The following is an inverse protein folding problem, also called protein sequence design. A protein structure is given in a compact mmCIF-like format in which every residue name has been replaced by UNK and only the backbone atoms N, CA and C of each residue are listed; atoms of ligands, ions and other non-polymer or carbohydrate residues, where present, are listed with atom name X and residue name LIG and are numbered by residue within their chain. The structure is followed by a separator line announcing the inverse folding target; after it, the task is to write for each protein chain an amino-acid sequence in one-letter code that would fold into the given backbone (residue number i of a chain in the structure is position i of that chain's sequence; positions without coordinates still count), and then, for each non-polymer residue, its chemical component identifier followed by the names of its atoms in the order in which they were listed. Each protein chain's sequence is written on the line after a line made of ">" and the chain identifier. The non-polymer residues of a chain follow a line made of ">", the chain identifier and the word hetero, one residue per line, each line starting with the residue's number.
data_IF_897649547228
#
_entry.id   IF_897649547228
#
_cell.length_a   1.000
_cell.length_b   1.000
_cell.length_c   1.000
_cell.angle_alpha   90.00
_cell.angle_beta   90.00
_cell.angle_gamma   90.00
#
_symmetry.space_group_name_H-M   'P 1'
#
loop_
_entity.id
_entity.type
_entity.pdbx_description
1 polymer ?
#
# COMPACT_ATOMS: atom_id res chain seq x y z
N UNK A 1 -11.55 17.94 15.89
CA UNK A 1 -11.95 16.92 15.11
C UNK A 1 -11.48 16.30 14.00
N UNK A 2 -10.57 15.61 13.95
CA UNK A 2 -9.54 15.42 13.16
C UNK A 2 -10.31 14.00 12.44
N UNK A 3 -11.12 14.53 10.88
CA UNK A 3 -11.73 12.81 10.45
C UNK A 3 -10.44 12.01 10.03
N UNK A 4 -10.09 11.00 10.84
CA UNK A 4 -9.27 10.08 10.83
C UNK A 4 -10.33 8.74 10.79
N UNK A 5 -10.35 7.89 9.59
CA UNK A 5 -11.40 7.19 9.14
C UNK A 5 -12.80 7.49 8.28
N UNK A 6 -12.61 8.58 7.48
CA UNK A 6 -13.94 8.12 7.10
C UNK A 6 -14.23 8.15 5.60
N UNK A 7 -14.74 7.27 4.56
CA UNK A 7 -14.59 6.60 3.40
C UNK A 7 -15.45 7.56 3.01
N UNK A 8 -14.97 8.08 1.89
CA UNK A 8 -15.50 9.61 0.38
C UNK A 8 -16.82 8.85 0.03
N UNK A 9 -17.57 9.73 0.02
CA UNK A 9 -18.99 9.10 -0.39
C UNK A 9 -19.40 8.05 -1.69
N UNK A 10 -18.24 8.03 -2.65
CA UNK A 10 -18.27 7.79 -3.57
C UNK A 10 -17.50 6.22 -3.75
N UNK A 11 -16.97 5.47 -2.53
CA UNK A 11 -15.85 4.81 -2.36
C UNK A 11 -16.61 4.16 -1.39
N UNK A 12 -17.51 3.86 -0.79
CA UNK A 12 -18.02 2.90 -0.44
C UNK A 12 -18.12 1.73 -0.98
N UNK A 13 -18.87 1.55 -2.03
CA UNK A 13 -19.07 0.17 -2.68
C UNK A 13 -17.62 0.02 -2.92
N UNK A 14 -16.15 0.55 -3.54
CA UNK A 14 -15.11 -0.05 -3.67
C UNK A 14 -14.27 -0.37 -2.74
N UNK A 15 -15.42 0.51 -1.06
CA UNK A 15 -14.53 -0.42 0.34
C UNK A 15 -15.24 -1.79 0.41
N UNK A 16 -16.64 -1.74 0.17
CA UNK A 16 -17.27 -2.81 0.53
C UNK A 16 -16.64 -4.47 -0.31
N UNK A 17 -16.07 -3.89 -1.74
CA UNK A 17 -15.75 -4.94 -2.58
C UNK A 17 -13.67 -5.21 -2.03
N UNK A 18 -13.10 -4.68 -2.02
CA UNK A 18 -12.06 -5.07 -1.00
C UNK A 18 -11.99 -5.58 0.35
N UNK A 19 -12.73 -5.00 0.97
CA UNK A 19 -12.95 -5.54 2.52
C UNK A 19 -13.32 -7.04 2.36
N UNK A 20 -14.33 -7.59 1.30
CA UNK A 20 -14.92 -9.09 1.35
C UNK A 20 -13.75 -9.40 0.65
N UNK A 21 -13.30 -9.02 -0.34
CA UNK A 21 -11.68 -9.58 -0.63
C UNK A 21 -10.59 -10.30 0.08
N UNK A 22 -10.47 -8.99 1.41
CA UNK A 22 -9.65 -9.34 1.76
C UNK A 22 -10.29 -10.01 2.88
N UNK A 23 -11.21 -10.22 3.48
CA UNK A 23 -11.97 -11.42 4.36
C UNK A 23 -11.56 -12.76 3.38
N UNK A 24 -11.90 -12.53 2.52
CA UNK A 24 -12.13 -14.27 1.75
C UNK A 24 -10.61 -14.59 1.88
N UNK A 25 -9.69 -13.48 1.39
CA UNK A 25 -8.02 -14.19 1.30
C UNK A 25 -7.66 -14.48 3.19
N UNK A 26 -8.24 -13.89 3.73
CA UNK A 26 -7.90 -14.65 5.35
C UNK A 26 -8.36 -15.85 5.76
N UNK A 27 -9.77 -16.11 5.36
CA UNK A 27 -10.14 -17.48 5.09
C UNK A 27 -9.78 -18.31 4.64
N UNK A 28 -8.73 -18.02 3.76
CA UNK A 28 -8.19 -19.02 2.78
C UNK A 28 -6.65 -19.33 3.52
N UNK A 29 -6.51 -18.43 4.43
CA UNK A 29 -4.86 -18.12 4.87
C UNK A 29 -3.94 -17.66 4.04
N UNK A 30 -4.46 -16.83 2.97
CA UNK A 30 -3.30 -16.18 2.20
C UNK A 30 -3.26 -14.87 2.51
N UNK A 31 -2.00 -14.88 3.29
CA UNK A 31 -1.10 -13.33 3.96
C UNK A 31 -0.80 -12.69 2.26
N UNK A 32 -1.63 -10.82 2.57
CA UNK A 32 -1.40 -10.51 1.07
C UNK A 32 0.03 -9.62 1.93
N UNK A 33 1.14 -9.24 0.95
CA UNK A 33 2.20 -8.68 0.98
C UNK A 33 2.10 -7.33 1.67
N UNK A 34 1.15 -6.40 2.38
CA UNK A 34 0.89 -5.35 3.03
C UNK A 34 0.81 -5.65 4.47
N UNK A 35 -0.33 -6.95 4.69
CA UNK A 35 0.08 -7.62 5.77
C UNK A 35 1.10 -7.92 6.62
N UNK A 36 2.01 -8.69 5.33
CA UNK A 36 3.39 -9.37 6.13
C UNK A 36 4.50 -8.06 6.59
N UNK A 37 4.32 -7.18 6.01
CA UNK A 37 5.21 -5.92 5.83
C UNK A 37 4.55 -4.56 5.46
N UNK A 38 4.16 -4.25 6.61
CA UNK A 38 3.43 -2.69 6.69
C UNK A 38 3.75 -1.41 6.41
N UNK A 39 5.27 -1.81 7.27
CA UNK A 39 6.24 -0.30 6.94
C UNK A 39 6.84 -0.09 5.65
N UNK A 40 7.36 -1.18 4.16
CA UNK A 40 7.34 -1.23 3.14
C UNK A 40 6.22 -0.37 2.35
N UNK A 41 5.02 -0.64 2.92
CA UNK A 41 4.05 0.05 2.45
C UNK A 41 3.41 1.72 2.60
N UNK A 42 3.89 1.69 3.72
CA UNK A 42 3.15 2.96 4.53
C UNK A 42 4.55 3.37 5.17
N UNK A 43 5.41 3.54 5.20
CA UNK A 43 6.58 4.02 5.50
C UNK A 43 7.00 5.07 4.22
N UNK A 44 8.15 5.97 5.38
CA UNK A 44 8.31 7.25 4.22
C UNK A 44 9.80 7.17 3.61
N UNK A 45 10.68 5.72 3.54
CA UNK A 45 11.57 5.15 2.70
C UNK A 45 10.75 5.25 1.25
N UNK A 46 11.53 5.87 -0.11
CA UNK A 46 10.81 6.03 -1.09
C UNK A 46 11.45 4.66 -2.18
N UNK A 47 12.17 4.05 -1.61
CA UNK A 47 12.93 2.72 -2.33
C UNK A 47 12.00 1.74 -1.78
N UNK A 48 11.93 1.62 -0.40
CA UNK A 48 10.93 0.73 0.00
C UNK A 48 9.50 0.25 -0.42
N UNK A 49 9.13 1.90 -0.65
CA UNK A 49 7.44 2.04 -0.97
C UNK A 49 7.89 1.41 -2.86
N UNK A 50 8.54 1.48 -3.65
CA UNK A 50 8.72 1.44 -4.76
C UNK A 50 9.08 -0.38 -5.20
N UNK A 51 9.81 -0.69 -4.11
CA UNK A 51 9.84 -2.70 -3.94
C UNK A 51 8.18 -3.08 -3.88
N UNK A 52 7.87 -2.28 -2.56
CA UNK A 52 6.65 -3.23 -1.87
C UNK A 52 5.41 -2.84 -3.54
N UNK A 53 5.19 -1.39 -4.32
CA UNK A 53 4.53 -2.09 -5.18
C UNK A 53 4.83 -3.12 -6.46
N UNK A 54 5.84 -2.93 -6.41
CA UNK A 54 6.49 -4.25 -7.39
C UNK A 54 6.34 -5.68 -7.11
N UNK A 55 6.23 -5.75 -5.59
CA UNK A 55 6.06 -7.29 -4.76
C UNK A 55 4.36 -7.46 -5.05
N UNK A 56 3.63 -6.27 -4.71
CA UNK A 56 1.95 -6.20 -4.71
C UNK A 56 1.67 -6.50 -5.81
N UNK A 57 2.36 -5.83 -6.86
CA UNK A 57 1.67 -5.93 -8.47
C UNK A 57 1.90 -7.39 -9.02
N UNK A 58 2.90 -7.74 -8.64
CA UNK A 58 3.44 -9.49 -8.73
C UNK A 58 1.97 -10.25 -8.25
N UNK A 59 2.02 -10.63 -6.83
CA UNK A 59 1.79 -11.26 -5.68
C UNK A 59 0.22 -10.83 -5.05
N UNK A 60 0.10 -9.90 -5.31
CA UNK A 60 -1.01 -9.51 -4.37
C UNK A 60 -2.88 -9.88 -5.04
N UNK A 61 -3.16 -11.04 -4.53
CA UNK A 61 -4.53 -11.41 -4.82
C UNK A 61 -5.81 -10.25 -4.78
N UNK A 62 -5.58 -8.95 -3.99
CA UNK A 62 -6.52 -8.01 -3.83
C UNK A 62 -6.23 -6.64 -4.98
N UNK A 63 -5.10 -6.88 -5.56
CA UNK A 63 -5.00 -5.95 -6.63
C UNK A 63 -6.02 -5.10 -7.22
N UNK A 64 -6.73 -5.21 -7.39
CA UNK A 64 -7.82 -4.48 -8.57
C UNK A 64 -8.47 -4.20 -7.38
N UNK A 65 -9.29 -4.53 -7.05
CA UNK A 65 -10.06 -4.51 -5.42
C UNK A 65 -9.36 -2.96 -4.62
N UNK A 66 -7.84 -3.13 -4.78
CA UNK A 66 -6.94 -2.06 -3.56
C UNK A 66 -6.96 -0.70 -4.85
N UNK A 67 -7.11 -1.30 -5.91
CA UNK A 67 -6.56 0.20 -6.46
C UNK A 67 -7.62 0.74 -6.90
N UNK A 68 -9.10 0.02 -6.95
CA UNK A 68 -10.69 0.77 -6.99
C UNK A 68 -10.50 1.65 -6.13
N UNK A 69 -10.93 1.04 -4.85
CA UNK A 69 -10.88 1.55 -3.76
C UNK A 69 -9.82 2.91 -3.45
N UNK A 70 -8.34 3.12 -3.59
CA UNK A 70 -7.43 3.71 -3.57
C UNK A 70 -7.99 5.12 -4.62
N UNK A 71 -8.22 4.66 -5.88
CA UNK A 71 -8.74 5.89 -6.81
C UNK A 71 -10.11 6.58 -6.66
N UNK A 72 -10.95 5.48 -5.92
CA UNK A 72 -12.73 6.19 -5.47
C UNK A 72 -12.21 6.86 -4.11
N UNK A 73 -10.82 6.66 -3.32
CA UNK A 73 -11.20 7.34 -2.32
C UNK A 73 -9.99 9.03 -2.24
N UNK A 74 -9.11 8.76 -3.50
CA UNK A 74 -8.19 9.57 -3.53
C UNK A 74 -6.69 9.15 -2.71
N UNK A 75 -6.68 8.22 -2.25
CA UNK A 75 -5.55 7.87 -1.56
C UNK A 75 -4.34 8.73 -2.15
N UNK A 76 -3.59 9.62 -1.30
CA UNK A 76 -2.11 10.11 -1.71
C UNK A 76 -0.79 9.82 -1.11
N UNK A 77 -0.99 8.75 -0.09
CA UNK A 77 0.29 8.32 1.07
C UNK A 77 0.25 6.77 0.74
N UNK A 78 1.43 6.05 0.52
CA UNK A 78 2.17 4.88 0.63
C UNK A 78 1.55 3.93 -0.82
N UNK A 79 1.88 2.60 -0.48
CA UNK A 79 1.62 2.11 -1.37
C UNK A 79 -0.19 1.11 -1.64
N UNK A 80 -0.74 1.40 -2.79
CA UNK A 80 -2.01 1.21 -2.95
C UNK A 80 -1.65 0.37 -4.21
N UNK A 81 -2.83 -0.87 -4.54
CA UNK A 81 -3.16 -1.37 -5.58
C UNK A 81 -1.99 -1.42 -6.50
N UNK A 82 -0.06 -1.67 -5.76
CA UNK A 82 1.01 -2.04 -6.69
C UNK A 82 1.06 -0.58 -7.36
N UNK A 83 1.27 0.40 -6.43
CA UNK A 83 1.35 2.05 -7.11
C UNK A 83 1.80 2.90 -5.70
N UNK A 84 2.99 2.90 -6.43
CA UNK A 84 3.61 4.33 -4.80
C UNK A 84 2.79 5.44 -4.82
N UNK A 85 1.33 5.83 -4.38
CA UNK A 85 0.47 7.48 -4.35
C UNK A 85 0.85 8.16 -3.81
N UNK A 86 2.07 8.01 -2.81
CA UNK A 86 3.24 9.03 -2.05
C UNK A 86 2.89 10.13 -2.96
N UNK A 87 2.18 11.47 -2.46
CA UNK A 87 2.49 12.88 -2.96
C UNK A 87 3.25 13.62 -1.75
N UNK A 88 4.03 14.34 -2.33
CA UNK A 88 4.77 14.96 -1.06
C UNK A 88 4.45 16.35 -1.46
N UNK A 89 3.55 17.19 -0.87
CA UNK A 89 3.52 18.52 -0.91
C UNK A 89 5.00 19.58 -1.10
N UNK A 90 4.44 20.30 -2.06
CA UNK A 90 6.10 20.86 -2.24
C UNK A 90 6.85 21.58 -1.37
N UNK A 91 8.34 21.37 -1.51
CA UNK A 91 9.19 21.72 -0.41
C UNK A 91 9.41 20.25 0.56
N UNK A 92 8.78 19.25 0.53
CA UNK A 92 9.46 18.11 1.80
C UNK A 92 9.77 17.00 0.44
N UNK A 93 10.91 16.69 0.79
CA UNK A 93 11.69 15.57 0.18
C UNK A 93 11.55 13.99 1.08
N UNK A 94 11.69 12.98 -0.27
CA UNK A 94 11.41 11.84 0.62
C UNK A 94 12.72 11.52 1.02
N UNK A 95 12.92 10.73 1.58
CA UNK A 95 14.51 10.35 2.47
C UNK A 95 14.62 9.18 1.98
N UNK A 96 15.46 8.84 0.86
CA UNK A 96 15.91 7.57 0.06
C UNK A 96 16.88 6.93 1.21
N UNK A 97 16.87 5.68 2.18
CA UNK A 97 17.40 4.99 2.74
C UNK A 97 18.63 4.01 1.59
N UNK A 98 19.94 4.96 2.32
CA UNK A 98 20.98 4.15 1.12
C UNK A 98 21.48 3.04 2.26
N UNK A 99 20.26 2.02 2.24
CA UNK A 99 20.75 1.05 3.15
C UNK A 99 21.96 -0.51 2.13
N UNK A 100 23.20 0.37 2.52
CA UNK A 100 24.52 -0.73 2.47
C UNK A 100 23.98 -1.65 2.42
N UNK A 101 23.57 -2.63 1.68
CA UNK A 101 23.67 -4.18 1.83
C UNK A 101 24.94 -4.55 2.31
N UNK A 102 25.61 -5.22 3.54
CA UNK A 102 26.21 -5.22 4.16
C UNK A 102 26.43 -7.06 3.48
N UNK A 103 27.24 -7.10 2.69
CA UNK A 103 27.46 -8.75 1.71
C UNK A 103 28.87 -9.33 2.94
N UNK A 104 28.30 -10.24 3.61
CA UNK A 104 29.26 -11.21 4.41
C UNK A 104 29.56 -12.08 3.36
N UNK A 105 31.28 -12.42 2.95
CA UNK A 105 31.82 -13.47 3.05
C UNK A 105 31.86 -14.24 3.50
N UNK A 106 31.53 -15.67 3.33
CA UNK A 106 32.22 -17.08 3.91
C UNK A 106 33.03 -17.36 4.17
#
# INVERSE_FOLDING_TARGET
>A
MSTAGQIAPGALTAWHDLTARLIVLDDEGVMTPCAADPEAFIGEDRGDREHAAEVCRRTCPALDACARFADAQGETWGVWGGTDRTTYPSGRKATTSTTTTERTPA
#
